data_IF_758693898589
#
_entry.id   IF_758693898589
#
_cell.length_a   1.000
_cell.length_b   1.000
_cell.length_c   1.000
_cell.angle_alpha   90.00
_cell.angle_beta   90.00
_cell.angle_gamma   90.00
#
_symmetry.space_group_name_H-M   'P 1'
#
loop_
_entity.id
_entity.type
_entity.pdbx_description
1 polymer ?
#
# COMPACT_ATOMS: atom_id res chain seq x y z
N UNK A 1 1.31 -11.83 25.78
CA UNK A 1 1.57 -11.14 24.76
C UNK A 1 1.77 -12.37 23.83
N UNK A 2 0.56 -12.62 22.79
CA UNK A 2 0.83 -12.79 21.75
C UNK A 2 1.87 -11.77 20.83
N UNK A 3 3.28 -12.21 20.30
CA UNK A 3 3.74 -11.73 19.25
C UNK A 3 2.82 -11.85 17.84
N UNK A 4 2.75 -10.76 17.47
CA UNK A 4 2.21 -10.18 16.32
C UNK A 4 2.61 -10.15 15.10
N UNK A 5 2.87 -11.74 15.12
CA UNK A 5 3.63 -12.79 14.01
C UNK A 5 3.77 -12.00 12.67
N UNK A 6 4.16 -10.99 12.01
CA UNK A 6 3.77 -10.71 10.83
C UNK A 6 3.75 -12.07 10.02
N UNK A 7 2.72 -12.66 9.19
CA UNK A 7 2.13 -13.92 8.62
C UNK A 7 3.57 -14.20 7.63
N UNK A 8 3.42 -15.54 6.85
CA UNK A 8 4.53 -15.72 5.85
C UNK A 8 4.04 -15.30 4.83
N UNK A 9 3.01 -14.54 4.51
CA UNK A 9 2.92 -14.58 3.58
C UNK A 9 3.50 -12.75 2.91
N UNK A 10 3.10 -11.98 3.78
CA UNK A 10 3.41 -10.51 3.75
C UNK A 10 5.10 -10.37 4.36
N UNK A 11 5.80 -11.19 4.79
CA UNK A 11 7.12 -11.35 5.08
C UNK A 11 7.98 -12.17 3.82
N UNK A 12 7.04 -12.72 3.25
CA UNK A 12 7.91 -13.10 1.82
C UNK A 12 7.69 -11.74 0.67
N UNK A 13 6.98 -11.55 0.87
CA UNK A 13 6.25 -9.65 0.23
C UNK A 13 7.70 -9.06 -0.03
N UNK A 14 7.56 -8.58 1.69
CA UNK A 14 9.09 -7.97 1.84
C UNK A 14 10.22 -7.93 1.38
N UNK A 15 10.42 -9.31 1.63
CA UNK A 15 11.81 -10.13 1.13
C UNK A 15 12.04 -9.72 -0.84
N UNK A 16 10.68 -9.49 -0.97
CA UNK A 16 10.84 -9.79 -2.21
C UNK A 16 11.24 -7.94 -2.61
N UNK A 17 9.68 -7.51 -2.04
CA UNK A 17 10.97 -5.78 -2.08
C UNK A 17 11.57 -5.25 -1.74
N UNK A 18 12.33 -5.84 -1.08
CA UNK A 18 14.25 -5.60 -0.71
C UNK A 18 15.00 -6.04 -1.42
N UNK A 19 14.89 -7.64 -2.11
CA UNK A 19 15.65 -8.30 -3.45
C UNK A 19 15.40 -7.16 -4.65
N UNK A 20 14.14 -6.80 -4.89
CA UNK A 20 14.34 -5.92 -5.91
C UNK A 20 14.53 -4.48 -6.06
N UNK A 21 14.41 -3.91 -5.02
CA UNK A 21 15.26 -2.60 -4.89
C UNK A 21 16.35 -2.63 -5.05
N UNK A 22 17.64 -3.05 -4.95
CA UNK A 22 18.67 -3.11 -5.51
C UNK A 22 18.98 -3.27 -6.65
N UNK A 23 18.16 -4.34 -7.46
CA UNK A 23 18.05 -3.95 -9.34
C UNK A 23 17.18 -3.13 -9.96
N UNK A 24 16.33 -2.35 -9.46
CA UNK A 24 15.87 -0.97 -9.65
C UNK A 24 16.86 -0.23 -9.38
N UNK A 25 17.99 -0.35 -9.28
CA UNK A 25 18.96 0.82 -8.82
C UNK A 25 19.77 1.25 -9.44
N UNK A 26 20.44 -0.15 -10.51
CA UNK A 26 21.08 -0.55 -10.90
C UNK A 26 21.22 0.89 -12.39
N UNK A 27 22.96 1.31 -13.01
CA UNK A 27 22.40 2.34 -13.77
C UNK A 27 23.00 2.37 -15.00
N UNK A 28 21.87 1.63 -15.65
CA UNK A 28 21.82 1.45 -17.26
C UNK A 28 20.32 1.33 -17.57
N UNK A 29 19.60 1.00 -16.65
CA UNK A 29 17.75 0.66 -17.06
C UNK A 29 16.90 1.50 -16.33
N UNK A 30 15.96 2.13 -16.83
CA UNK A 30 14.99 3.06 -15.97
C UNK A 30 13.85 1.31 -15.74
N UNK A 31 14.03 1.39 -14.60
CA UNK A 31 12.71 0.76 -14.38
C UNK A 31 11.72 1.16 -12.87
N UNK A 32 10.90 0.55 -12.84
CA UNK A 32 10.25 0.78 -11.76
C UNK A 32 9.07 -0.50 -11.16
N UNK A 33 8.87 -0.25 -9.84
CA UNK A 33 7.78 -1.56 -9.57
C UNK A 33 7.01 -1.24 -8.30
N UNK A 34 6.09 -1.19 -8.63
CA UNK A 34 4.64 -0.99 -7.24
C UNK A 34 4.34 -2.67 -6.97
N UNK A 35 4.55 -2.47 -5.69
CA UNK A 35 3.91 -3.93 -5.07
C UNK A 35 2.88 -3.36 -4.09
N UNK A 36 1.63 -3.82 -4.66
CA UNK A 36 0.63 -3.99 -3.60
C UNK A 36 -0.17 -5.27 -3.05
N UNK A 37 0.61 -5.42 -1.42
CA UNK A 37 -0.29 -6.71 -0.92
C UNK A 37 -0.93 -6.34 0.10
N UNK A 38 -1.89 -7.48 0.49
CA UNK A 38 -3.00 -7.22 1.61
C UNK A 38 -2.94 -9.00 2.13
N UNK A 39 -3.30 -9.21 3.14
CA UNK A 39 -3.99 -10.49 3.77
C UNK A 39 -4.74 -10.35 5.14
N UNK A 40 -5.87 -10.93 4.52
CA UNK A 40 -6.63 -10.84 6.49
C UNK A 40 -6.64 -12.38 6.76
N UNK A 41 -5.84 -13.12 7.36
CA UNK A 41 -6.36 -14.07 7.86
C UNK A 41 -7.66 -14.46 8.45
N UNK A 42 -7.81 -15.68 8.47
CA UNK A 42 -9.90 -15.99 8.11
C UNK A 42 -10.14 -16.02 9.99
N UNK A 43 -8.97 -16.19 10.84
CA UNK A 43 -8.94 -15.54 12.28
C UNK A 43 -9.32 -14.20 12.53
N UNK A 44 -8.77 -13.55 11.73
CA UNK A 44 -7.91 -12.00 12.10
C UNK A 44 -9.35 -11.02 11.52
N UNK A 45 -9.70 -10.10 12.09
CA UNK A 45 -10.57 -9.00 12.04
C UNK A 45 -9.31 -7.73 11.20
N UNK A 46 -8.38 -8.32 11.15
CA UNK A 46 -7.07 -6.98 10.98
C UNK A 46 -6.50 -7.62 9.72
N UNK A 47 -6.86 -6.66 8.94
CA UNK A 47 -5.91 -6.82 7.12
C UNK A 47 -4.74 -6.52 7.72
N UNK A 48 -3.69 -6.94 7.46
CA UNK A 48 -2.00 -6.98 7.03
C UNK A 48 -1.81 -6.53 5.94
N UNK A 49 -0.94 -5.35 5.56
CA UNK A 49 -0.72 -4.74 4.41
C UNK A 49 0.99 -4.41 4.05
N UNK A 50 1.47 -4.55 2.55
CA UNK A 50 2.56 -4.34 2.55
C UNK A 50 2.18 -3.04 0.93
N UNK A 51 2.87 -2.20 1.01
CA UNK A 51 3.19 -1.44 -0.03
C UNK A 51 4.90 -0.77 -0.37
N UNK A 52 4.94 -1.77 -1.20
CA UNK A 52 6.41 -1.15 -1.92
C UNK A 52 6.53 -0.24 -3.22
N UNK A 53 7.32 0.63 -3.52
CA UNK A 53 7.45 1.74 -4.05
C UNK A 53 8.68 1.82 -4.66
N UNK A 54 9.77 1.38 -6.20
CA UNK A 54 10.83 1.56 -5.53
C UNK A 54 11.52 1.76 -7.50
N UNK A 55 12.36 2.58 -7.47
CA UNK A 55 13.04 2.39 -9.13
C UNK A 55 12.85 4.02 -9.43
N UNK A 56 13.20 4.26 -11.10
CA UNK A 56 12.46 5.51 -11.50
C UNK A 56 11.09 5.75 -11.51
N UNK A 57 11.04 7.23 -10.92
CA UNK A 57 9.88 8.25 -11.04
C UNK A 57 9.16 7.63 -12.07
N UNK A 58 9.64 7.86 -13.52
CA UNK A 58 8.79 8.24 -15.00
C UNK A 58 8.45 6.15 -15.17
N UNK A 59 9.21 5.01 -14.71
CA UNK A 59 8.51 4.23 -14.68
C UNK A 59 7.82 3.82 -14.15
N UNK A 60 7.75 4.14 -12.54
CA UNK A 60 6.69 3.85 -11.67
C UNK A 60 5.19 4.61 -11.71
N UNK A 61 5.39 5.61 -12.29
CA UNK A 61 4.09 6.31 -12.55
C UNK A 61 3.34 5.35 -14.22
N UNK A 62 4.57 4.79 -15.05
CA UNK A 62 3.56 3.98 -16.28
C UNK A 62 3.29 3.06 -15.36
N UNK A 63 3.40 2.05 -14.62
CA UNK A 63 3.71 0.89 -13.89
C UNK A 63 1.68 1.16 -13.18
N UNK A 64 1.84 2.27 -12.50
CA UNK A 64 0.57 2.78 -11.79
C UNK A 64 -0.83 2.93 -12.76
N UNK A 65 -0.01 3.97 -14.14
CA UNK A 65 -1.02 4.13 -15.58
C UNK A 65 -1.37 2.61 -15.79
N UNK A 66 -0.91 1.79 -16.24
CA UNK A 66 -0.98 0.51 -16.37
C UNK A 66 -1.83 -0.38 -15.57
N UNK A 67 -1.74 -0.34 -13.88
CA UNK A 67 -2.61 -1.03 -13.32
C UNK A 67 -4.41 -0.11 -13.37
N UNK A 68 -4.08 1.07 -13.68
CA UNK A 68 -5.36 1.60 -14.15
C UNK A 68 -6.13 1.54 -14.94
N UNK A 69 -5.37 1.42 -16.09
CA UNK A 69 -5.93 1.05 -17.88
C UNK A 69 -6.29 0.29 -17.93
N UNK A 70 -5.67 -1.34 -17.53
CA UNK A 70 -5.49 -2.81 -18.12
C UNK A 70 -7.30 -3.07 -17.69
N UNK A 71 -8.43 -3.13 -18.40
CA UNK A 71 -9.42 -4.06 -18.26
C UNK A 71 -9.66 -4.91 -16.68
N UNK A 72 -8.61 -6.00 -16.46
CA UNK A 72 -8.75 -6.79 -15.64
C UNK A 72 -8.57 -5.84 -14.41
N UNK A 73 -7.92 -4.92 -14.13
CA UNK A 73 -7.53 -3.89 -13.06
C UNK A 73 -7.97 -2.99 -12.77
N UNK A 74 -8.81 -2.32 -13.96
CA UNK A 74 -9.30 -1.03 -13.80
C UNK A 74 -10.78 -0.99 -13.08
N UNK A 75 -11.60 -2.20 -13.07
CA UNK A 75 -12.57 -1.72 -12.11
C UNK A 75 -11.88 -2.49 -10.44
N UNK A 76 -11.12 -2.90 -10.26
CA UNK A 76 -10.28 -2.99 -8.87
C UNK A 76 -9.57 -1.87 -8.66
N UNK A 77 -9.18 -0.96 -9.17
CA UNK A 77 -8.65 0.19 -8.85
C UNK A 77 -9.86 1.37 -8.38
N UNK A 78 -10.84 1.66 -9.32
CA UNK A 78 -12.37 2.28 -8.74
C UNK A 78 -13.15 1.77 -7.54
N UNK A 79 -13.03 0.55 -7.39
CA UNK A 79 -13.33 0.17 -5.74
C UNK A 79 -12.19 0.89 -4.64
N UNK A 80 -11.05 -0.05 -4.63
CA UNK A 80 -9.64 0.94 -3.88
C UNK A 80 -9.70 2.69 -3.96
N UNK A 81 -10.12 3.14 -4.92
CA UNK A 81 -10.44 4.82 -5.11
C UNK A 81 -11.47 4.85 -3.59
N UNK A 82 -13.01 4.36 -4.46
CA UNK A 82 -14.08 4.77 -3.14
C UNK A 82 -13.94 3.98 -2.06
N UNK A 83 -13.34 3.14 -1.38
CA UNK A 83 -12.68 2.44 -0.14
C UNK A 83 -11.68 3.71 0.64
N UNK A 84 -10.76 4.15 -0.40
CA UNK A 84 -10.13 5.41 0.42
C UNK A 84 -10.43 6.25 0.38
N UNK A 85 -11.68 6.60 -0.03
CA UNK A 85 -12.68 8.17 -0.10
C UNK A 85 -13.67 7.67 1.22
N UNK A 86 -14.23 6.78 1.38
CA UNK A 86 -14.76 6.41 2.62
C UNK A 86 -14.32 6.66 3.75
N UNK A 87 -13.11 5.70 3.86
CA UNK A 87 -11.76 6.09 5.11
C UNK A 87 -11.38 7.76 5.17
N UNK A 88 -11.27 8.24 4.46
CA UNK A 88 -10.64 9.36 4.16
C UNK A 88 -12.38 10.46 4.80
N UNK A 89 -13.24 10.03 4.43
CA UNK A 89 -14.38 10.69 5.08
C UNK A 89 -14.71 10.60 7.01
N UNK A 90 -14.84 8.74 7.12
CA UNK A 90 -14.36 8.20 8.42
C UNK A 90 -13.59 9.30 9.52
N UNK A 91 -12.48 9.44 9.04
CA UNK A 91 -11.35 9.77 9.73
C UNK A 91 -11.53 11.09 10.19
N UNK A 92 -12.00 11.73 9.17
CA UNK A 92 -12.42 13.61 9.37
C UNK A 92 -13.51 13.74 9.89
N UNK A 93 -14.72 12.51 10.48
CA UNK A 93 -15.77 12.75 11.51
C UNK A 93 -15.56 12.62 12.48
N UNK A 94 -14.42 11.20 13.03
CA UNK A 94 -13.57 11.15 13.78
C UNK A 94 -13.32 11.59 14.62
N UNK A 95 -12.44 12.54 14.05
CA UNK A 95 -11.77 13.09 14.51
C UNK A 95 -12.03 14.60 15.54
N UNK A 96 -13.03 15.19 15.11
CA UNK A 96 -14.45 16.14 16.13
C UNK A 96 -14.12 16.44 17.65
N UNK A 97 -13.44 15.28 18.38
CA UNK A 97 -13.71 15.38 19.64
C UNK A 97 -12.51 15.18 20.44
N UNK A 98 -11.13 16.02 19.77
CA UNK A 98 -9.89 16.76 20.93
C UNK A 98 -10.12 17.95 21.23
N UNK A 99 -10.94 18.23 22.43
CA UNK A 99 -11.07 19.64 23.33
C UNK A 99 -9.91 20.65 22.49
N UNK A 100 -10.51 21.81 22.60
CA UNK A 100 -9.01 22.55 22.72
C UNK A 100 -9.21 22.87 24.25
N UNK A 101 -7.71 22.45 24.76
CA UNK A 101 -7.57 22.93 26.14
C UNK A 101 -6.38 23.55 25.97
N UNK A 102 -6.53 25.16 25.34
CA UNK A 102 -5.67 25.86 25.44
C UNK A 102 -5.73 26.42 27.55
N UNK A 103 -4.54 26.18 27.98
CA UNK A 103 -4.24 26.70 29.00
C UNK A 103 -2.43 27.21 29.08
N UNK A 104 -2.03 28.28 28.81
CA UNK A 104 -1.01 29.15 29.80
C UNK A 104 0.10 28.37 30.71
#
# INVERSE_FOLDING_TARGET
>A
MEENKKSAFISKVEEFATSMSEMTSENKTKRGLVILATETPEDSNTTAQEIAIMGNQGQIVRAIAGLATQEQTRELVVEGLKLASIKTLMDKLGGGFDNHKSNN
#
